data_IF_449060235067
#
_entry.id   IF_449060235067
#
_cell.length_a   1.000
_cell.length_b   1.000
_cell.length_c   1.000
_cell.angle_alpha   90.00
_cell.angle_beta   90.00
_cell.angle_gamma   90.00
#
_symmetry.space_group_name_H-M   'P 1'
#
loop_
_entity.id
_entity.type
_entity.pdbx_description
1 polymer ?
#
# COMPACT_ATOMS: atom_id res chain seq x y z
N UNK A 1 6.86 -12.28 -5.35
CA UNK A 1 6.61 -10.93 -6.28
C UNK A 1 8.45 -10.37 -6.34
N UNK A 2 8.57 -10.17 -7.73
CA UNK A 2 10.23 -9.64 -8.11
C UNK A 2 10.09 -8.22 -7.04
N UNK A 3 9.06 -7.16 -6.73
CA UNK A 3 9.79 -6.18 -6.18
C UNK A 3 9.17 -6.67 -4.56
N UNK A 4 8.69 -7.75 -4.24
CA UNK A 4 9.03 -8.00 -2.73
C UNK A 4 10.39 -8.65 -2.24
N UNK A 5 11.06 -9.50 -3.39
CA UNK A 5 12.36 -9.92 -3.17
C UNK A 5 13.29 -9.22 -2.96
N UNK A 6 12.99 -8.15 -3.89
CA UNK A 6 14.39 -6.44 -4.19
C UNK A 6 13.53 -5.94 -2.80
N UNK A 7 12.60 -5.83 -2.10
CA UNK A 7 12.47 -4.82 -0.94
C UNK A 7 12.97 -5.53 0.09
N UNK A 8 13.31 -7.06 0.61
CA UNK A 8 13.94 -7.94 1.43
C UNK A 8 15.05 -8.20 1.20
N UNK A 9 15.63 -7.65 -0.01
CA UNK A 9 17.24 -8.12 0.08
C UNK A 9 17.66 -6.64 0.40
N UNK A 10 17.09 -5.45 0.08
CA UNK A 10 16.98 -4.21 0.27
C UNK A 10 17.42 -3.72 2.13
N UNK A 11 16.21 -4.44 2.61
CA UNK A 11 15.71 -3.96 4.36
C UNK A 11 17.06 -5.26 4.84
N UNK A 12 17.83 -6.52 4.22
CA UNK A 12 18.82 -7.33 4.86
C UNK A 12 20.15 -6.38 4.41
N UNK A 13 20.34 -6.62 3.25
CA UNK A 13 21.47 -5.57 2.83
C UNK A 13 22.03 -4.16 3.99
N UNK A 14 20.91 -3.85 4.21
CA UNK A 14 20.56 -1.85 5.17
C UNK A 14 20.49 -2.79 6.26
N UNK A 15 20.30 -3.54 7.23
CA UNK A 15 19.90 -4.01 8.28
C UNK A 15 18.42 -2.89 9.05
N UNK A 16 17.67 -3.15 8.40
CA UNK A 16 16.37 -2.13 8.26
C UNK A 16 15.25 -3.06 8.90
N UNK A 17 15.83 -4.56 9.39
CA UNK A 17 14.57 -5.31 9.83
C UNK A 17 14.05 -4.99 10.90
N UNK A 18 12.47 -5.10 11.13
CA UNK A 18 11.97 -5.16 12.13
C UNK A 18 10.64 -5.74 12.67
N UNK A 19 10.15 -5.98 13.67
CA UNK A 19 9.02 -6.97 13.67
C UNK A 19 8.06 -6.55 12.84
N UNK A 20 6.71 -7.40 13.19
CA UNK A 20 5.85 -7.27 12.10
C UNK A 20 4.88 -5.79 12.75
N UNK A 21 4.83 -5.62 14.00
CA UNK A 21 4.12 -4.59 15.03
C UNK A 21 5.03 -2.98 14.58
N UNK A 22 6.23 -2.83 14.19
CA UNK A 22 6.45 -1.93 13.74
C UNK A 22 6.68 -1.71 12.29
N UNK A 23 6.66 -2.70 11.63
CA UNK A 23 6.10 -2.82 9.82
C UNK A 23 4.90 -2.30 10.11
N UNK A 24 3.89 -2.78 10.34
CA UNK A 24 2.84 -2.53 10.63
C UNK A 24 2.38 -0.97 10.66
N UNK A 25 2.88 -0.21 11.09
CA UNK A 25 2.99 1.21 11.91
C UNK A 25 3.88 1.93 10.97
N UNK A 26 4.71 1.74 10.29
CA UNK A 26 5.26 1.91 9.39
C UNK A 26 4.42 2.44 8.35
N UNK A 27 3.99 1.43 7.81
CA UNK A 27 2.98 1.12 6.61
C UNK A 27 1.67 2.58 6.92
N UNK A 28 1.55 2.24 8.09
CA UNK A 28 0.43 3.37 8.50
C UNK A 28 1.10 4.79 8.23
N UNK A 29 1.95 5.09 8.68
CA UNK A 29 2.80 6.41 8.66
C UNK A 29 2.77 6.93 7.38
N UNK A 30 2.90 5.94 6.24
CA UNK A 30 3.09 6.43 5.14
C UNK A 30 2.17 6.35 4.08
N UNK A 31 1.50 5.80 4.81
CA UNK A 31 -0.40 6.14 4.37
C UNK A 31 -0.58 7.89 4.92
N UNK A 32 -0.39 7.74 6.16
CA UNK A 32 -0.34 9.29 6.61
C UNK A 32 0.15 10.53 5.81
N UNK A 33 1.05 9.91 4.92
CA UNK A 33 2.08 11.21 3.94
C UNK A 33 1.56 11.11 2.86
N UNK A 34 0.65 10.30 2.43
CA UNK A 34 -0.20 10.04 1.06
C UNK A 34 -1.53 11.54 1.74
N UNK A 35 -1.62 10.93 2.62
CA UNK A 35 -3.11 12.08 3.13
C UNK A 35 -2.82 12.96 3.68
N UNK A 36 -1.62 13.64 3.75
CA UNK A 36 -1.37 14.56 4.52
C UNK A 36 -0.55 15.72 2.80
N UNK A 37 -0.42 14.99 1.86
CA UNK A 37 -0.18 15.52 0.52
C UNK A 37 -1.51 16.03 0.00
N UNK A 38 -2.57 15.51 -0.08
CA UNK A 38 -3.51 15.65 -0.37
C UNK A 38 -4.60 16.96 0.58
N UNK A 39 -4.49 16.49 1.84
CA UNK A 39 -5.04 17.42 2.89
C UNK A 39 -4.03 18.69 2.37
N UNK A 40 -2.87 18.59 2.10
CA UNK A 40 -1.81 20.18 1.50
C UNK A 40 -2.29 20.94 0.77
N UNK A 41 -2.58 19.51 -1.19
CA UNK A 41 -2.20 20.59 -1.95
C UNK A 41 -3.80 20.81 -2.38
N UNK A 42 -5.03 20.10 -1.56
CA UNK A 42 -6.79 20.79 -1.27
C UNK A 42 -7.15 22.06 -0.52
N UNK A 43 -5.98 22.40 0.24
CA UNK A 43 -6.25 23.44 1.36
C UNK A 43 -7.28 23.13 2.32
N UNK A 44 -6.50 21.38 2.85
CA UNK A 44 -7.28 21.26 3.58
C UNK A 44 -8.90 20.62 3.04
N UNK A 45 -8.70 20.81 1.90
CA UNK A 45 -10.41 19.89 1.31
C UNK A 45 -11.20 21.23 0.34
N UNK A 46 -10.63 22.48 0.60
CA UNK A 46 -11.23 23.30 -0.19
C UNK A 46 -10.96 23.50 -1.27
N UNK A 47 -10.41 22.90 -1.95
CA UNK A 47 -9.88 22.92 -3.36
C UNK A 47 -9.37 21.39 -3.94
N UNK A 48 -10.78 20.64 -4.10
CA UNK A 48 -10.75 19.23 -4.01
C UNK A 48 -9.83 18.77 -5.55
N UNK A 49 -9.86 19.76 -6.18
CA UNK A 49 -9.43 20.17 -7.73
C UNK A 49 -8.21 19.89 -7.69
N UNK A 50 -7.42 20.28 -6.67
CA UNK A 50 -5.87 20.48 -6.29
C UNK A 50 -5.31 19.27 -5.98
N UNK A 51 -6.14 18.29 -5.67
CA UNK A 51 -5.78 16.90 -5.13
C UNK A 51 -4.45 16.54 -5.78
N UNK A 52 -3.30 16.21 -5.36
CA UNK A 52 -1.89 15.89 -5.57
C UNK A 52 -1.38 14.46 -4.65
N UNK A 53 -0.46 13.82 -5.70
CA UNK A 53 0.52 12.48 -4.66
C UNK A 53 1.90 12.87 -5.74
N UNK A 54 2.20 12.63 -4.88
CA UNK A 54 3.86 12.61 -5.35
C UNK A 54 4.04 11.21 -5.37
N UNK A 55 5.06 10.68 -6.42
CA UNK A 55 5.24 9.74 -6.93
C UNK A 55 6.02 8.46 -6.11
N UNK A 56 6.98 9.53 -5.23
CA UNK A 56 7.81 9.10 -3.88
C UNK A 56 6.54 8.45 -2.91
N UNK A 57 5.73 8.81 -2.59
CA UNK A 57 5.03 8.90 -1.35
C UNK A 57 4.03 7.35 -1.81
N UNK A 58 3.74 7.48 -2.52
CA UNK A 58 3.20 5.84 -2.94
C UNK A 58 4.39 4.84 -3.62
N UNK A 59 5.30 5.10 -3.81
CA UNK A 59 6.38 4.32 -3.34
C UNK A 59 7.14 3.97 -2.34
N UNK A 60 6.49 4.99 -1.23
CA UNK A 60 7.22 4.56 0.08
C UNK A 60 5.82 3.45 0.91
N UNK A 61 5.21 3.86 0.32
CA UNK A 61 3.38 2.75 0.74
C UNK A 61 4.26 1.74 0.50
N UNK A 62 4.31 1.67 -1.06
CA UNK A 62 4.26 0.42 -1.43
C UNK A 62 5.45 -0.39 -0.90
N UNK A 63 6.78 0.04 -0.35
CA UNK A 63 7.86 -0.12 0.18
C UNK A 63 7.55 -1.03 1.47
N UNK A 64 6.68 0.00 1.86
CA UNK A 64 6.48 -0.46 3.69
C UNK A 64 5.51 -1.49 3.56
N UNK A 65 4.61 -1.65 2.50
CA UNK A 65 3.56 -2.74 2.27
C UNK A 65 4.25 -4.23 1.87
N UNK A 66 5.29 -4.24 0.89
CA UNK A 66 5.95 -5.19 0.64
C UNK A 66 6.89 -5.47 2.33
N UNK A 67 7.23 -4.48 2.60
CA UNK A 67 8.27 -4.90 3.87
C UNK A 67 6.95 -6.04 5.01
N UNK A 68 6.41 -5.52 5.41
CA UNK A 68 4.80 -5.63 6.23
C UNK A 68 4.77 -7.29 5.14
N UNK A 69 4.33 -7.33 4.09
CA UNK A 69 4.58 -8.89 3.80
C UNK A 69 5.48 -9.63 3.74
N UNK A 70 6.68 -9.75 4.06
CA UNK A 70 7.60 -9.93 4.40
C UNK A 70 7.73 -10.39 5.97
N UNK A 71 7.49 -9.37 6.61
CA UNK A 71 7.57 -9.45 8.51
C UNK A 71 6.30 -10.97 8.56
N UNK A 72 4.89 -10.48 7.64
CA UNK A 72 3.97 -11.55 8.23
C UNK A 72 4.62 -12.96 7.17
N UNK A 73 5.06 -13.04 6.39
CA UNK A 73 5.14 -14.46 5.64
C UNK A 73 4.20 -14.61 4.94
N UNK A 74 3.90 -13.96 4.08
CA UNK A 74 3.26 -13.51 3.00
C UNK A 74 3.58 -13.18 1.56
N UNK A 75 3.31 -14.46 0.76
CA UNK A 75 3.31 -14.16 -0.76
C UNK A 75 2.49 -12.87 -0.99
N UNK A 76 3.32 -11.65 -1.58
CA UNK A 76 2.37 -10.33 -1.83
C UNK A 76 2.00 -10.21 -2.95
N UNK A 77 1.99 -11.30 -4.17
CA UNK A 77 1.96 -11.53 -5.44
C UNK A 77 0.61 -12.53 -5.20
N UNK A 78 0.51 -13.75 -4.49
CA UNK A 78 -0.64 -14.32 -4.39
C UNK A 78 -1.78 -13.88 -3.61
N UNK A 79 -1.06 -13.13 -2.97
CA UNK A 79 -1.99 -11.72 -2.09
C UNK A 79 -3.03 -11.22 -2.86
N UNK A 80 -2.05 -10.78 -3.81
CA UNK A 80 -2.67 -9.26 -5.01
C UNK A 80 -3.91 -10.53 -6.07
N UNK A 81 -3.02 -11.44 -6.60
CA UNK A 81 -4.21 -12.32 -7.17
C UNK A 81 -5.54 -13.21 -6.64
N UNK A 82 -5.19 -13.32 -5.50
CA UNK A 82 -6.66 -13.76 -4.56
C UNK A 82 -7.73 -12.42 -4.50
N UNK A 83 -7.06 -11.05 -4.33
CA UNK A 83 -7.54 -9.82 -4.72
C UNK A 83 -8.30 -9.37 -5.58
N UNK A 84 -7.42 -9.51 -6.67
CA UNK A 84 -8.14 -9.68 -8.24
C UNK A 84 -8.60 -10.65 -8.62
N UNK A 85 -8.97 -11.90 -8.21
CA UNK A 85 -10.34 -12.27 -8.37
C UNK A 85 -11.45 -12.38 -8.33
N UNK A 86 -11.28 -12.10 -7.05
CA UNK A 86 -12.45 -11.15 -5.40
C UNK A 86 -13.07 -9.84 -6.33
N UNK A 87 -12.61 -9.56 -6.89
CA UNK A 87 -13.08 -8.04 -7.25
C UNK A 87 -13.54 -8.54 -8.91
N UNK A 88 -12.83 -9.62 -9.79
CA UNK A 88 -13.30 -10.00 -10.70
C UNK A 88 -14.74 -10.43 -10.41
N UNK A 89 -15.12 -11.20 -9.52
CA UNK A 89 -16.21 -12.07 -9.03
C UNK A 89 -17.28 -11.39 -8.60
N UNK A 90 -16.89 -10.47 -8.25
CA UNK A 90 -18.14 -9.60 -7.61
C UNK A 90 -18.21 -8.26 -8.84
N UNK A 91 -17.56 -7.82 -9.82
CA UNK A 91 -17.82 -7.34 -10.75
C UNK A 91 -19.08 -8.27 -12.01
N UNK A 92 -18.46 -9.44 -11.88
CA UNK A 92 -19.24 -10.12 -12.73
C UNK A 92 -20.52 -10.51 -12.14
N UNK A 93 -20.86 -10.62 -10.48
CA UNK A 93 -22.21 -10.97 -9.60
C UNK A 93 -22.95 -9.62 -9.55
N UNK A 94 -22.29 -8.29 -9.43
CA UNK A 94 -23.60 -7.33 -9.10
C UNK A 94 -23.15 -5.87 -10.04
N UNK A 95 -22.55 -5.95 -11.15
CA UNK A 95 -21.77 -5.14 -12.12
C UNK A 95 -21.48 -4.14 -11.72
N UNK A 96 -20.50 -4.63 -10.43
CA UNK A 96 -20.03 -2.94 -9.77
C UNK A 96 -18.86 -3.94 -8.70
N UNK A 97 -17.37 -3.18 -8.26
CA UNK A 97 -16.62 -3.75 -7.44
C UNK A 97 -16.62 -3.54 -6.30
N UNK A 98 -17.74 -2.41 -5.69
CA UNK A 98 -18.10 -2.23 -4.17
C UNK A 98 -18.38 -3.49 -3.17
N UNK A 99 -17.69 -4.00 -2.22
CA UNK A 99 -17.51 -4.64 -1.08
C UNK A 99 -18.93 -4.53 -0.35
N UNK A 100 -19.89 -3.55 -0.73
CA UNK A 100 -20.49 -3.23 0.17
C UNK A 100 -22.07 -3.32 -0.08
N UNK A 101 -23.19 -4.13 0.54
CA UNK A 101 -24.88 -3.70 0.10
C UNK A 101 -24.41 -2.21 1.30
#
# INVERSE_FOLDING_TARGET
MEEQDRVSAFVDEHGLEADLAYRVLDLESEVGEVAKEVTTSTDYGSSPESAAVATDEVGDCLFALLAVAEAADVDAGEALEVALEKYEDRIEATGGAGSGE
#
